data_IF_780379811655
#
_entry.id   IF_780379811655
#
_cell.length_a   1.000
_cell.length_b   1.000
_cell.length_c   1.000
_cell.angle_alpha   90.00
_cell.angle_beta   90.00
_cell.angle_gamma   90.00
#
_symmetry.space_group_name_H-M   'P 1'
#
loop_
_entity.id
_entity.type
_entity.pdbx_description
1 polymer ?
#
# COMPACT_ATOMS: atom_id res chain seq x y z
N UNK A 1 -0.37 -9.11 -29.11
CA UNK A 1 0.24 -9.88 -27.88
C UNK A 1 -0.05 -10.63 -26.57
N UNK A 2 -1.47 -11.40 -27.14
CA UNK A 2 -2.30 -11.92 -26.27
C UNK A 2 -1.65 -13.03 -25.17
N UNK A 3 -0.57 -13.35 -24.52
CA UNK A 3 0.05 -14.49 -24.03
C UNK A 3 -0.60 -14.50 -22.35
N UNK A 4 -1.27 -14.04 -21.81
CA UNK A 4 -1.58 -13.61 -20.54
C UNK A 4 -2.60 -13.97 -19.87
N UNK A 5 -4.01 -14.71 -20.80
CA UNK A 5 -5.26 -14.91 -20.33
C UNK A 5 -5.28 -16.68 -20.56
N UNK A 6 -4.66 -16.70 -21.02
CA UNK A 6 -4.55 -18.52 -20.42
C UNK A 6 -4.21 -19.28 -19.21
N UNK A 7 -2.77 -19.00 -18.93
CA UNK A 7 -1.42 -18.68 -18.00
C UNK A 7 -2.34 -19.39 -16.50
N UNK A 8 -3.37 -18.54 -15.91
CA UNK A 8 -3.99 -18.70 -14.64
C UNK A 8 -5.71 -19.68 -14.91
N UNK A 9 -6.02 -19.75 -15.79
CA UNK A 9 -6.96 -21.14 -15.80
C UNK A 9 -6.14 -22.36 -16.04
N UNK A 10 -5.77 -22.85 -16.41
CA UNK A 10 -4.76 -24.20 -17.24
C UNK A 10 -3.80 -24.68 -15.89
N UNK A 11 -3.40 -23.66 -15.19
CA UNK A 11 -2.51 -24.09 -13.70
C UNK A 11 -4.14 -24.62 -12.79
N UNK A 12 -4.70 -23.35 -12.53
CA UNK A 12 -5.88 -24.48 -11.45
C UNK A 12 -6.48 -25.32 -11.78
N UNK A 13 -6.78 -25.69 -13.60
CA UNK A 13 -7.21 -26.95 -14.28
C UNK A 13 -6.09 -28.19 -13.29
N UNK A 14 -5.08 -27.85 -13.84
CA UNK A 14 -4.27 -28.93 -13.40
C UNK A 14 -3.91 -28.92 -11.97
N UNK A 15 -4.22 -28.05 -11.03
CA UNK A 15 -4.07 -28.45 -9.87
C UNK A 15 -5.35 -29.52 -8.90
N UNK A 16 -6.60 -29.01 -10.07
CA UNK A 16 -8.10 -30.10 -9.42
C UNK A 16 -7.55 -31.46 -10.05
N UNK A 17 -6.89 -31.14 -11.27
CA UNK A 17 -6.93 -32.91 -12.07
C UNK A 17 -5.84 -33.42 -11.33
N UNK A 18 -4.94 -32.60 -10.46
CA UNK A 18 -3.15 -33.45 -9.61
C UNK A 18 -4.08 -33.53 -8.34
N UNK A 19 -5.02 -33.38 -8.07
CA UNK A 19 -5.68 -33.39 -6.59
C UNK A 19 -7.49 -33.72 -6.43
N UNK A 20 -7.31 -34.81 -7.39
CA UNK A 20 -8.66 -35.37 -7.47
C UNK A 20 -9.67 -35.55 -5.84
N UNK A 21 -8.78 -36.20 -5.10
CA UNK A 21 -9.72 -36.02 -4.00
C UNK A 21 -9.87 -34.70 -2.78
N UNK A 22 -9.72 -34.12 -3.51
CA UNK A 22 -9.73 -32.64 -2.76
C UNK A 22 -11.40 -31.68 -4.09
N UNK A 23 -12.25 -31.67 -2.74
CA UNK A 23 -13.35 -30.57 -3.08
C UNK A 23 -12.49 -29.08 -3.65
N UNK A 24 -12.17 -28.34 -4.21
CA UNK A 24 -12.15 -26.84 -4.63
C UNK A 24 -13.31 -26.27 -4.64
N UNK A 25 -13.31 -24.90 -4.44
CA UNK A 25 -14.17 -24.28 -4.17
C UNK A 25 -14.44 -23.61 -6.06
N UNK A 26 -15.33 -23.44 -6.63
CA UNK A 26 -16.20 -23.57 -8.41
C UNK A 26 -15.34 -22.49 -8.61
N UNK A 27 -14.84 -20.75 -8.19
CA UNK A 27 -14.70 -19.83 -8.19
C UNK A 27 -13.41 -19.61 -8.48
N UNK A 28 -12.43 -20.74 -7.08
CA UNK A 28 -10.95 -21.25 -7.18
C UNK A 28 -10.25 -20.76 -8.70
N UNK A 29 -9.58 -19.50 -8.54
CA UNK A 29 -8.98 -19.10 -10.05
C UNK A 29 -9.62 -17.96 -10.95
N UNK A 30 -11.22 -18.32 -10.86
CA UNK A 30 -11.69 -17.52 -11.89
C UNK A 30 -11.58 -15.90 -10.98
N UNK A 31 -11.81 -15.13 -12.35
CA UNK A 31 -11.67 -13.34 -12.36
C UNK A 31 -12.81 -12.78 -11.75
N UNK A 32 -12.45 -12.39 -10.81
CA UNK A 32 -13.71 -11.04 -9.67
C UNK A 32 -14.49 -10.51 -10.62
N UNK A 33 -15.31 -10.14 -10.50
CA UNK A 33 -16.74 -9.14 -10.90
C UNK A 33 -16.70 -8.27 -10.49
N UNK A 34 -16.91 -7.08 -10.70
CA UNK A 34 -17.04 -5.86 -10.02
C UNK A 34 -18.24 -5.69 -9.08
N UNK A 35 -19.33 -6.70 -9.56
CA UNK A 35 -20.35 -6.82 -8.31
C UNK A 35 -20.02 -8.00 -7.12
N UNK A 36 -19.19 -8.73 -7.73
CA UNK A 36 -18.55 -9.73 -6.83
C UNK A 36 -17.52 -8.57 -6.01
N UNK A 37 -16.63 -7.88 -6.09
CA UNK A 37 -15.94 -7.24 -5.25
C UNK A 37 -17.41 -6.13 -4.34
N UNK A 38 -18.21 -5.27 -4.76
CA UNK A 38 -18.87 -4.56 -4.06
C UNK A 38 -19.89 -5.26 -2.85
N UNK A 39 -20.11 -6.88 -3.32
CA UNK A 39 -20.54 -7.27 -2.14
C UNK A 39 -19.72 -8.34 -1.30
N UNK A 40 -18.30 -8.24 -1.40
CA UNK A 40 -17.22 -8.64 -0.81
C UNK A 40 -17.01 -7.33 0.36
N UNK A 41 -17.10 -5.99 -0.15
CA UNK A 41 -16.68 -4.88 0.47
C UNK A 41 -18.12 -4.97 1.10
N UNK A 42 -19.77 -5.26 1.29
CA UNK A 42 -20.64 -4.72 2.23
C UNK A 42 -20.34 -6.03 3.63
N UNK A 43 -20.54 -6.94 2.60
CA UNK A 43 -19.98 -8.09 3.70
C UNK A 43 -18.84 -7.90 4.51
N UNK A 44 -18.10 -7.98 4.62
CA UNK A 44 -16.93 -6.87 5.20
C UNK A 44 -17.26 -6.11 6.30
N UNK A 45 -17.87 -4.81 5.80
CA UNK A 45 -18.47 -3.68 6.38
C UNK A 45 -19.41 -4.26 7.79
N UNK A 46 -20.28 -5.44 7.28
CA UNK A 46 -21.01 -5.63 8.28
C UNK A 46 -20.66 -7.36 8.95
N UNK A 47 -19.45 -7.02 9.26
CA UNK A 47 -18.62 -7.96 9.90
C UNK A 47 -19.22 -9.14 9.79
N UNK A 48 -19.28 -9.68 8.64
CA UNK A 48 -19.18 -11.35 8.19
C UNK A 48 -17.65 -12.06 8.35
N UNK A 49 -17.86 -13.17 8.67
CA UNK A 49 -16.89 -13.84 9.07
C UNK A 49 -16.40 -14.10 7.76
N UNK A 50 -14.96 -14.19 7.52
CA UNK A 50 -14.16 -14.18 6.72
C UNK A 50 -14.29 -15.93 5.67
N UNK A 51 -14.60 -16.87 6.52
CA UNK A 51 -15.08 -18.23 6.12
C UNK A 51 -16.29 -18.50 5.62
N UNK A 52 -17.07 -17.60 6.50
CA UNK A 52 -18.59 -17.44 5.75
C UNK A 52 -19.02 -16.82 4.37
N UNK A 53 -17.69 -15.89 4.24
CA UNK A 53 -17.44 -15.07 2.72
C UNK A 53 -17.15 -15.96 1.53
N UNK A 54 -15.96 -16.62 2.25
CA UNK A 54 -15.02 -17.60 1.19
C UNK A 54 -16.32 -18.53 0.63
N UNK A 55 -17.03 -19.25 1.72
CA UNK A 55 -18.22 -20.07 1.13
C UNK A 55 -19.24 -19.82 0.38
N UNK A 56 -19.83 -18.14 0.81
CA UNK A 56 -21.10 -17.82 -0.34
C UNK A 56 -20.32 -17.41 -1.49
N UNK A 57 -18.78 -16.94 -1.52
CA UNK A 57 -18.35 -16.79 -2.80
C UNK A 57 -18.23 -17.70 -3.91
N UNK A 58 -17.57 -19.12 -3.21
CA UNK A 58 -17.23 -20.19 -3.79
C UNK A 58 -15.55 -20.02 -4.01
N UNK A 59 -15.21 -19.19 -2.88
CA UNK A 59 -13.81 -19.27 -3.14
C UNK A 59 -12.96 -19.92 -2.04
N UNK A 60 -11.61 -19.73 -2.03
CA UNK A 60 -11.21 -19.72 -0.46
C UNK A 60 -10.52 -18.68 0.39
N UNK A 61 -10.48 -18.86 1.77
CA UNK A 61 -9.89 -17.74 2.18
C UNK A 61 -9.14 -17.05 1.64
N UNK A 62 -7.89 -17.83 1.75
CA UNK A 62 -7.09 -17.55 0.67
C UNK A 62 -7.13 -16.40 -0.28
N UNK A 63 -8.27 -16.99 -1.31
CA UNK A 63 -8.69 -16.01 -2.24
C UNK A 63 -9.40 -14.87 -1.42
N UNK A 64 -10.18 -14.79 -0.54
CA UNK A 64 -10.79 -13.35 -0.49
C UNK A 64 -9.85 -12.51 0.02
N UNK A 65 -8.88 -13.08 0.97
CA UNK A 65 -7.74 -12.10 1.72
C UNK A 65 -7.13 -11.41 0.74
N UNK A 66 -6.39 -12.23 -0.56
CA UNK A 66 -5.91 -11.76 -1.71
C UNK A 66 -6.65 -10.51 -2.22
N UNK A 67 -8.15 -10.69 -2.36
CA UNK A 67 -8.68 -9.76 -2.74
C UNK A 67 -8.42 -8.76 -2.04
N UNK A 68 -9.18 -8.57 -0.66
CA UNK A 68 -8.88 -7.47 0.57
C UNK A 68 -7.65 -6.98 -0.10
N UNK A 69 -6.19 -7.52 -0.05
CA UNK A 69 -5.02 -6.74 -0.62
C UNK A 69 -5.03 -6.09 -1.69
N UNK A 70 -5.84 -6.67 -3.29
CA UNK A 70 -5.84 -6.13 -4.13
C UNK A 70 -6.72 -5.16 -4.30
N UNK A 71 -7.37 -4.99 -3.32
CA UNK A 71 -8.52 -3.60 -2.98
C UNK A 71 -7.80 -2.49 -2.16
N UNK A 72 -7.03 -2.61 -1.58
CA UNK A 72 -6.26 -1.96 -0.29
C UNK A 72 -5.28 -1.06 -0.99
N UNK A 73 -4.34 -2.02 -2.19
CA UNK A 73 -3.88 -1.69 -3.23
C UNK A 73 -4.04 -0.24 -4.24
N UNK A 74 -5.37 -0.74 -4.59
CA UNK A 74 -6.37 0.22 -5.44
C UNK A 74 -6.68 1.21 -5.29
N UNK A 75 -6.87 1.07 -3.65
CA UNK A 75 -7.37 2.47 -2.76
C UNK A 75 -5.76 3.23 -2.37
N UNK A 76 -4.98 2.82 -2.02
CA UNK A 76 -3.64 3.27 -1.92
C UNK A 76 -3.40 4.05 -3.25
N UNK A 77 -3.44 3.72 -4.09
CA UNK A 77 -3.30 4.26 -5.72
C UNK A 77 -4.25 5.29 -6.29
N UNK A 78 -4.87 5.40 -5.26
CA UNK A 78 -6.30 6.43 -5.85
C UNK A 78 -5.85 7.25 -4.14
N UNK A 79 -4.80 7.55 -3.77
CA UNK A 79 -4.70 8.19 -2.70
C UNK A 79 -5.58 8.68 -1.17
N UNK A 80 -6.42 7.44 -0.88
CA UNK A 80 -7.64 7.05 -0.13
C UNK A 80 -6.20 7.07 1.20
N UNK A 81 -7.30 7.53 2.33
CA UNK A 81 -6.18 7.60 3.25
C UNK A 81 -6.40 5.92 4.28
N UNK A 82 -5.42 5.74 4.88
CA UNK A 82 -4.80 4.63 5.28
C UNK A 82 -6.09 3.91 6.21
N UNK A 83 -6.59 4.81 7.04
CA UNK A 83 -7.32 4.43 7.98
C UNK A 83 -9.15 4.11 7.31
N UNK A 84 -9.17 4.84 5.99
CA UNK A 84 -10.49 4.34 5.46
C UNK A 84 -10.28 3.03 4.37
N UNK A 85 -9.08 2.57 3.95
CA UNK A 85 -8.43 1.34 3.44
C UNK A 85 -9.05 0.30 5.05
N UNK A 86 -8.10 0.27 5.83
CA UNK A 86 -8.11 -0.51 7.39
C UNK A 86 -9.86 -0.78 7.54
N UNK A 87 -10.84 0.26 7.38
CA UNK A 87 -12.10 0.52 7.51
C UNK A 87 -12.66 -0.29 6.72
N UNK A 88 -12.50 -0.53 5.27
CA UNK A 88 -12.91 -0.64 4.37
C UNK A 88 -13.07 -2.21 3.91
N UNK A 89 -11.52 -2.43 4.37
CA UNK A 89 -10.88 -4.08 3.39
C UNK A 89 -10.77 -4.88 5.06
N UNK A 90 -11.21 -4.53 6.34
CA UNK A 90 -10.72 -5.00 7.16
C UNK A 90 -9.52 -5.57 7.35
N UNK A 91 -8.42 -4.89 6.91
CA UNK A 91 -7.08 -5.55 6.98
C UNK A 91 -6.67 -4.74 8.23
N UNK A 92 -5.41 -5.26 8.87
CA UNK A 92 -4.36 -4.37 9.12
C UNK A 92 -3.51 -3.55 9.03
N UNK A 93 -2.82 -2.90 9.55
CA UNK A 93 -1.74 -1.57 9.47
C UNK A 93 -0.76 -2.40 8.53
N UNK A 94 -0.37 -3.37 9.42
CA UNK A 94 1.16 -4.03 8.59
C UNK A 94 0.43 -5.01 7.36
N UNK A 95 0.05 -5.67 7.38
CA UNK A 95 -0.88 -6.31 6.42
C UNK A 95 -1.36 -5.20 4.91
N UNK A 96 -1.38 -4.56 5.04
CA UNK A 96 -1.84 -3.27 4.17
C UNK A 96 -0.70 -2.83 3.73
N UNK A 97 0.43 -1.88 4.73
CA UNK A 97 1.61 -1.73 4.29
C UNK A 97 2.81 -2.77 3.26
N UNK A 98 3.33 -4.03 4.14
CA UNK A 98 3.59 -5.18 3.33
C UNK A 98 3.19 -5.46 2.41
N UNK A 99 1.86 -4.91 1.43
CA UNK A 99 0.90 -5.03 0.44
C UNK A 99 1.45 -4.60 -0.65
N UNK A 100 1.42 -3.33 -0.40
CA UNK A 100 2.09 -1.94 -0.97
C UNK A 100 3.63 -2.47 -1.12
N UNK A 101 4.26 -2.21 -0.40
CA UNK A 101 5.86 -2.78 -0.46
C UNK A 101 5.84 -3.52 -1.46
N UNK A 102 5.67 -4.99 -1.59
CA UNK A 102 5.76 -5.98 -2.04
C UNK A 102 4.78 -5.40 -3.65
N UNK A 103 4.04 -4.82 -3.81
CA UNK A 103 3.39 -4.82 -5.17
C UNK A 103 4.42 -3.79 -5.84
N UNK A 104 5.12 -2.64 -5.01
CA UNK A 104 5.62 -1.64 -5.67
C UNK A 104 6.97 -2.40 -5.77
N UNK A 105 7.56 -2.97 -5.23
CA UNK A 105 8.75 -3.81 -5.93
C UNK A 105 8.86 -4.13 -6.80
N UNK A 106 7.52 -5.10 -6.97
CA UNK A 106 6.95 -5.84 -8.10
C UNK A 106 6.75 -5.32 -9.74
N UNK A 107 6.21 -3.93 -9.40
CA UNK A 107 6.24 -2.77 -10.32
C UNK A 107 7.63 -2.52 -10.70
N UNK A 108 8.13 -2.26 -10.02
CA UNK A 108 9.68 -1.64 -10.33
C UNK A 108 10.81 -2.41 -11.06
N UNK A 109 10.51 -3.50 -10.80
CA UNK A 109 11.07 -4.68 -11.80
C UNK A 109 10.79 -5.02 -12.65
N UNK A 110 9.21 -4.70 -13.29
CA UNK A 110 8.67 -4.99 -14.04
C UNK A 110 9.01 -3.81 -15.02
N UNK A 111 9.56 -2.79 -14.67
CA UNK A 111 9.91 -1.33 -15.29
C UNK A 111 11.15 -1.42 -16.23
N UNK A 112 11.77 -2.58 -15.74
CA UNK A 112 13.36 -2.62 -16.03
C UNK A 112 13.58 -3.36 -17.09
N UNK A 113 12.02 -4.12 -17.53
CA UNK A 113 12.09 -4.77 -19.23
C UNK A 113 10.81 -4.03 -20.43
N UNK A 114 10.51 -3.06 -19.60
CA UNK A 114 9.79 -2.03 -21.21
C UNK A 114 10.02 -0.68 -20.71
N UNK A 115 10.96 0.05 -21.90
CA UNK A 115 10.59 1.48 -22.32
C UNK A 115 9.55 1.73 -22.23
N UNK A 116 8.80 2.16 -21.24
CA UNK A 116 7.42 3.65 -21.30
C UNK A 116 8.39 4.39 -20.19
N UNK A 117 8.20 5.77 -20.83
CA UNK A 117 7.95 7.09 -20.86
C UNK A 117 9.10 7.64 -19.59
N UNK A 118 9.97 7.51 -20.62
CA UNK A 118 11.36 8.40 -19.43
C UNK A 118 10.67 10.20 -18.78
N UNK A 119 9.14 10.75 -19.38
CA UNK A 119 9.38 11.43 -19.75
C UNK A 119 8.90 11.59 -17.88
N UNK A 120 7.80 10.56 -17.55
CA UNK A 120 6.98 10.72 -16.38
C UNK A 120 7.68 10.01 -14.69
N UNK A 121 8.78 8.94 -15.04
CA UNK A 121 10.04 8.92 -14.50
C UNK A 121 10.71 10.05 -14.08
N UNK A 122 11.39 10.84 -14.87
CA UNK A 122 11.83 12.43 -14.78
C UNK A 122 11.33 13.01 -13.72
N UNK A 123 9.81 13.91 -13.81
CA UNK A 123 9.31 14.24 -13.05
C UNK A 123 9.18 14.25 -11.85
N UNK A 124 9.24 12.74 -11.76
CA UNK A 124 9.07 12.45 -10.15
C UNK A 124 10.54 12.14 -9.78
N UNK A 125 11.62 12.17 -10.58
CA UNK A 125 12.73 12.15 -9.79
C UNK A 125 13.35 13.46 -9.78
N UNK A 126 12.95 14.09 -10.52
CA UNK A 126 12.95 15.47 -9.98
C UNK A 126 12.30 16.26 -8.40
N UNK A 127 11.31 16.29 -8.43
CA UNK A 127 9.94 16.57 -7.64
C UNK A 127 11.00 15.52 -6.27
N UNK A 128 11.35 14.46 -6.33
CA UNK A 128 11.93 13.78 -5.34
C UNK A 128 13.17 14.71 -5.04
N UNK A 129 13.81 14.94 -5.63
CA UNK A 129 15.17 15.90 -5.87
C UNK A 129 15.25 16.95 -4.89
N UNK A 130 14.07 18.20 -5.29
CA UNK A 130 14.07 19.32 -5.38
C UNK A 130 13.09 18.64 -3.60
N UNK A 131 12.54 18.10 -3.65
CA UNK A 131 11.67 17.69 -1.76
C UNK A 131 13.30 17.77 -1.12
N UNK A 132 13.98 16.44 -1.60
CA UNK A 132 14.91 16.07 -0.49
C UNK A 132 16.07 17.59 -0.49
N UNK A 133 15.77 18.33 -1.04
CA UNK A 133 16.84 19.64 -0.98
C UNK A 133 15.99 20.55 0.04
N UNK A 134 14.90 20.76 -0.04
CA UNK A 134 13.84 21.19 0.83
C UNK A 134 14.55 20.84 2.33
N UNK A 135 14.18 19.65 2.03
CA UNK A 135 14.15 18.85 3.51
C UNK A 135 15.19 19.35 4.45
N UNK A 136 16.30 18.84 3.33
CA UNK A 136 18.05 19.57 4.35
C UNK A 136 17.98 20.81 4.14
N UNK A 137 17.69 22.23 3.32
CA UNK A 137 17.43 23.28 3.51
C UNK A 137 16.84 23.63 4.96
N UNK A 138 15.87 23.22 5.11
CA UNK A 138 14.99 23.43 6.66
C UNK A 138 15.65 22.64 7.78
N UNK A 139 16.67 21.70 7.65
CA UNK A 139 17.51 21.18 8.68
C UNK A 139 18.22 22.28 8.99
N UNK A 140 18.95 22.63 7.91
CA UNK A 140 20.01 23.83 8.31
C UNK A 140 19.54 25.17 8.74
N UNK A 141 17.95 25.44 8.52
CA UNK A 141 17.53 26.37 8.87
C UNK A 141 17.00 26.37 10.62
N UNK A 142 16.81 25.12 11.08
CA UNK A 142 16.39 24.67 12.53
C UNK A 142 17.58 24.89 13.40
N UNK A 143 18.70 24.44 12.37
CA UNK A 143 20.08 24.03 12.98
C UNK A 143 20.23 25.80 13.12
N UNK A 144 20.50 26.41 12.54
CA UNK A 144 20.70 28.11 13.16
C UNK A 144 19.64 28.54 13.66
N UNK A 145 18.19 28.56 13.46
CA UNK A 145 17.15 28.98 14.61
C UNK A 145 17.81 28.31 16.18
N UNK A 146 17.83 27.21 16.34
CA UNK A 146 18.25 26.64 17.58
C UNK A 146 19.60 27.18 17.94
N UNK A 147 20.90 27.61 17.56
CA UNK A 147 21.85 28.40 18.09
C UNK A 147 21.53 30.13 18.18
N UNK A 148 20.90 30.51 17.55
CA UNK A 148 20.34 31.69 17.86
C UNK A 148 19.67 31.44 19.16
N UNK A 149 18.66 30.88 19.36
CA UNK A 149 17.77 30.81 20.50
C UNK A 149 18.94 30.48 21.63
N UNK A 150 19.78 29.62 21.91
CA UNK A 150 21.00 29.71 22.76
C UNK A 150 21.63 30.95 22.79
N UNK A 151 21.98 31.71 22.11
CA UNK A 151 22.64 32.99 21.87
C UNK A 151 21.57 34.33 22.67
N UNK A 152 20.55 33.72 22.63
CA UNK A 152 19.91 34.07 23.06
C UNK A 152 19.30 34.36 24.56
N UNK A 153 19.55 32.96 24.98
CA UNK A 153 19.19 32.20 26.10
C UNK A 153 20.43 32.73 27.19
N UNK A 154 21.60 33.12 26.73
CA UNK A 154 23.22 33.39 27.54
C UNK A 154 22.62 34.52 27.51
N UNK A 155 22.57 35.75 26.53
CA UNK A 155 22.52 37.19 26.91
C UNK A 155 21.34 37.47 27.74
N UNK A 156 20.17 36.68 28.22
CA UNK A 156 19.01 37.12 29.06
C UNK A 156 19.51 36.06 30.41
N UNK A 157 20.56 35.43 30.15
CA UNK A 157 20.88 35.40 31.74
C UNK A 157 22.42 35.80 32.26
N UNK A 158 23.22 36.59 31.21
CA UNK A 158 24.25 38.22 31.43
C UNK A 158 23.11 39.16 32.11
N UNK A 159 22.63 38.74 31.47
CA UNK A 159 21.36 40.27 31.69
C UNK A 159 20.50 40.47 33.13
N UNK A 160 20.10 39.07 33.67
CA UNK A 160 19.96 38.80 35.08
C UNK A 160 20.72 39.27 35.91
N UNK A 161 21.94 38.37 35.80
CA UNK A 161 23.53 38.12 36.44
C UNK A 161 23.63 39.63 36.64
N UNK A 162 23.42 40.73 35.99
CA UNK A 162 23.64 42.21 36.41
C UNK A 162 23.07 43.02 37.07
N UNK A 163 21.26 42.43 37.32
CA UNK A 163 20.58 42.99 38.09
C UNK A 163 20.61 42.70 39.19
N UNK A 164 21.03 41.64 40.09
CA UNK A 164 21.39 40.99 41.25
C UNK A 164 22.59 41.37 41.99
N UNK A 165 23.21 42.60 41.38
CA UNK A 165 24.72 43.47 41.87
C UNK A 165 24.39 44.25 42.36
#
# INVERSE_FOLDING_TARGET
>A
METNKYRNKDYWDMVRISNEDKEYPSNMGQKWSDEEEISLLEELNNNIDIGIIAQKHNRTIGGINSRRQEIAYKMYLKSVSMEEIIKKTKLDYNCIEQTIQKKTNNNSKKIKTKEIDNVFISINKNDYIELKNDVKNMKNDINQIKNTLGELVEMMKAVYEFEDT
#
